data_IF_138248293575
#
_entry.id   IF_138248293575
#
_cell.length_a   1.000
_cell.length_b   1.000
_cell.length_c   1.000
_cell.angle_alpha   90.00
_cell.angle_beta   90.00
_cell.angle_gamma   90.00
#
_symmetry.space_group_name_H-M   'P 1'
#
loop_
_entity.id
_entity.type
_entity.pdbx_description
1 polymer ?
#
# COMPACT_ATOMS: atom_id res chain seq x y z
N UNK A 1 15.42 20.70 -4.49
CA UNK A 1 16.83 21.60 -4.94
C UNK A 1 16.86 22.29 -4.86
N UNK A 2 15.95 23.28 -4.79
CA UNK A 2 16.29 24.72 -3.63
C UNK A 2 16.68 25.00 -2.28
N UNK A 3 15.59 23.91 -1.36
CA UNK A 3 16.35 23.61 -0.03
C UNK A 3 17.21 22.84 0.10
N UNK A 4 18.05 22.05 -0.73
CA UNK A 4 18.67 21.45 -0.57
C UNK A 4 20.34 21.94 -0.99
N UNK A 5 20.05 23.03 -1.41
CA UNK A 5 21.36 24.58 -1.86
C UNK A 5 21.51 25.02 -0.42
N UNK A 6 20.39 25.44 0.28
CA UNK A 6 20.48 26.37 2.20
C UNK A 6 20.44 25.30 2.92
N UNK A 7 20.95 23.64 2.66
CA UNK A 7 20.64 23.20 4.11
C UNK A 7 21.69 23.61 4.91
N UNK A 8 21.27 23.51 6.54
CA UNK A 8 22.11 23.58 7.51
C UNK A 8 22.79 22.12 7.96
N UNK A 9 24.06 22.10 7.46
CA UNK A 9 24.94 20.75 7.74
C UNK A 9 24.60 20.57 9.38
N UNK A 10 25.09 21.24 10.02
CA UNK A 10 24.83 21.20 11.58
C UNK A 10 23.39 20.11 12.12
N UNK A 11 22.39 20.51 11.11
CA UNK A 11 21.09 20.05 11.13
C UNK A 11 20.98 18.60 11.00
N UNK A 12 21.87 18.09 10.19
CA UNK A 12 22.53 16.21 9.93
C UNK A 12 23.41 15.69 10.48
N UNK A 13 24.01 16.31 11.83
CA UNK A 13 25.01 15.61 12.13
C UNK A 13 24.42 14.41 12.68
N UNK A 14 25.28 13.64 13.29
CA UNK A 14 24.66 12.11 13.72
C UNK A 14 24.40 12.18 15.13
N UNK A 15 24.90 13.42 15.73
CA UNK A 15 24.51 13.85 16.97
C UNK A 15 22.90 14.24 17.38
N UNK A 16 22.49 14.55 16.13
CA UNK A 16 21.02 14.88 16.29
C UNK A 16 19.79 13.74 15.92
N UNK A 17 20.56 12.62 15.28
CA UNK A 17 19.77 11.50 14.81
C UNK A 17 19.32 10.77 16.30
N UNK A 18 18.16 10.41 16.19
CA UNK A 18 17.29 9.51 17.10
C UNK A 18 17.91 8.27 17.62
N UNK A 19 17.34 7.90 18.58
CA UNK A 19 18.03 6.57 18.79
C UNK A 19 17.76 5.52 17.49
N UNK A 20 19.04 4.39 18.03
CA UNK A 20 18.79 3.49 16.95
C UNK A 20 17.53 2.49 16.97
N UNK A 21 16.66 2.08 18.14
CA UNK A 21 15.59 1.90 18.08
C UNK A 21 14.26 2.60 17.29
N UNK A 22 14.30 3.88 17.69
CA UNK A 22 13.26 4.73 16.67
C UNK A 22 13.42 4.54 15.00
N UNK A 23 15.21 5.07 14.52
CA UNK A 23 15.42 4.17 13.24
C UNK A 23 14.55 3.30 12.64
N UNK A 24 14.74 2.34 13.45
CA UNK A 24 14.56 0.83 13.26
C UNK A 24 12.79 0.61 12.97
N UNK A 25 12.41 1.72 14.27
CA UNK A 25 10.51 1.57 13.92
C UNK A 25 10.39 2.25 12.69
N UNK A 26 10.95 3.66 12.61
CA UNK A 26 10.76 4.37 11.25
C UNK A 26 10.60 3.85 9.75
N UNK A 27 11.67 3.09 9.77
CA UNK A 27 11.73 2.15 8.58
C UNK A 27 10.52 0.86 7.97
N UNK A 28 9.63 0.56 9.30
CA UNK A 28 8.65 0.11 8.73
C UNK A 28 7.36 1.15 8.72
N UNK A 29 7.27 2.06 9.10
CA UNK A 29 6.27 2.96 8.71
C UNK A 29 6.58 3.62 7.07
N UNK A 30 7.77 3.50 7.10
CA UNK A 30 8.84 4.19 5.41
C UNK A 30 8.16 2.98 4.95
N UNK A 31 8.26 1.95 4.89
CA UNK A 31 7.88 1.03 4.24
C UNK A 31 6.56 1.32 2.92
N UNK A 32 5.27 1.68 3.55
CA UNK A 32 4.31 2.05 3.07
C UNK A 32 4.21 3.23 2.33
N UNK A 33 5.28 4.25 2.45
CA UNK A 33 5.57 4.55 1.13
C UNK A 33 5.83 4.64 -0.08
N UNK A 34 6.56 3.24 0.03
CA UNK A 34 6.94 2.44 -0.84
C UNK A 34 5.81 1.60 -2.38
N UNK A 35 4.52 1.32 -1.39
CA UNK A 35 3.41 0.16 -1.96
C UNK A 35 3.20 0.42 -3.00
N UNK A 36 3.26 1.19 -3.69
CA UNK A 36 2.81 1.72 -4.83
C UNK A 36 3.62 1.01 -6.21
N UNK A 37 4.54 0.38 -6.02
CA UNK A 37 5.11 -0.05 -6.85
C UNK A 37 4.25 -1.23 -7.56
N UNK A 38 3.67 -2.31 -6.44
CA UNK A 38 2.42 -3.00 -6.32
C UNK A 38 1.54 -2.48 -8.24
N UNK A 39 0.99 -1.59 -8.26
CA UNK A 39 0.06 -1.06 -8.63
C UNK A 39 0.31 -1.44 -10.27
N UNK A 40 1.75 -1.54 -10.91
CA UNK A 40 2.07 -1.78 -11.84
C UNK A 40 1.75 -3.12 -12.31
N UNK A 41 1.47 -3.66 -11.31
CA UNK A 41 1.44 -5.13 -11.51
C UNK A 41 -0.14 -5.86 -12.24
N UNK A 42 -1.08 -4.58 -12.05
CA UNK A 42 -2.49 -4.48 -12.54
C UNK A 42 -2.61 -4.16 -14.08
N UNK A 43 -1.88 -3.09 -14.62
CA UNK A 43 -1.56 -2.98 -15.55
C UNK A 43 -0.82 -4.12 -16.92
N UNK A 44 -0.33 -4.72 -16.48
CA UNK A 44 0.59 -5.98 -16.95
C UNK A 44 -0.32 -6.10 -18.68
N UNK A 45 -1.54 -6.21 -18.94
CA UNK A 45 -2.07 -6.85 -19.26
C UNK A 45 -2.06 -5.47 -20.53
N UNK A 46 -1.97 -4.37 -20.61
CA UNK A 46 -2.03 -3.01 -21.09
C UNK A 46 -0.59 -2.73 -21.66
N UNK A 47 0.64 -3.26 -21.25
CA UNK A 47 1.74 -3.38 -21.52
C UNK A 47 2.10 -3.92 -23.33
N UNK A 48 3.26 -3.56 -23.50
CA UNK A 48 3.29 -4.51 -25.21
C UNK A 48 4.04 -5.29 -24.62
N UNK A 49 5.39 -5.46 -23.96
CA UNK A 49 5.91 -6.72 -23.83
C UNK A 49 6.23 -6.67 -22.23
N UNK A 50 4.95 -7.31 -21.50
CA UNK A 50 4.88 -7.63 -20.10
C UNK A 50 5.84 -7.85 -19.60
N UNK A 51 6.63 -8.92 -20.40
CA UNK A 51 7.76 -9.59 -19.72
C UNK A 51 9.23 -8.97 -19.23
N UNK A 52 9.67 -7.55 -20.40
CA UNK A 52 10.81 -7.08 -19.85
C UNK A 52 10.10 -5.56 -19.46
N UNK A 53 9.09 -5.00 -19.60
CA UNK A 53 8.64 -3.56 -19.45
C UNK A 53 8.39 -3.40 -17.98
N UNK A 54 7.79 -4.52 -17.23
CA UNK A 54 6.95 -4.66 -16.29
C UNK A 54 7.87 -4.90 -15.06
N UNK A 55 9.46 -5.82 -14.74
CA UNK A 55 10.20 -5.76 -14.01
C UNK A 55 11.13 -4.66 -14.48
N UNK A 56 11.38 -3.69 -15.31
CA UNK A 56 11.71 -2.44 -15.64
C UNK A 56 11.12 -1.63 -15.12
N UNK A 57 9.65 -1.35 -15.01
CA UNK A 57 8.85 -0.43 -14.67
C UNK A 57 9.24 -0.55 -13.27
N UNK A 58 8.51 -1.20 -12.42
CA UNK A 58 9.20 -1.68 -10.82
C UNK A 58 10.16 -1.12 -10.73
N UNK A 59 11.60 -1.40 -11.05
CA UNK A 59 13.00 -1.39 -10.50
C UNK A 59 13.36 0.52 -10.90
N UNK A 60 12.71 0.99 -11.85
CA UNK A 60 12.94 2.27 -11.45
C UNK A 60 11.91 2.89 -11.23
N UNK A 61 10.78 2.69 -10.76
CA UNK A 61 9.47 2.99 -10.18
C UNK A 61 10.14 3.65 -8.69
N UNK A 62 11.04 2.05 -8.03
CA UNK A 62 11.51 1.93 -6.67
C UNK A 62 12.28 2.90 -6.43
N UNK A 63 13.29 2.52 -7.68
CA UNK A 63 14.81 3.63 -7.61
C UNK A 63 14.31 5.14 -7.57
N UNK A 64 13.80 5.27 -8.56
CA UNK A 64 13.47 6.92 -8.66
C UNK A 64 12.89 7.19 -6.96
N UNK A 65 11.81 6.84 -6.88
CA UNK A 65 11.06 7.05 -5.13
C UNK A 65 12.10 7.36 -4.28
N UNK A 66 12.68 6.26 -3.95
CA UNK A 66 13.31 6.34 -2.98
C UNK A 66 14.96 7.15 -3.06
N UNK A 67 15.21 7.55 -4.56
CA UNK A 67 15.83 8.70 -4.69
C UNK A 67 15.32 10.44 -4.22
N UNK A 68 13.69 10.48 -4.22
CA UNK A 68 13.32 11.17 -4.13
C UNK A 68 12.94 11.80 -2.48
N UNK A 69 12.51 10.32 -2.42
CA UNK A 69 12.43 10.65 -1.01
C UNK A 69 13.38 10.75 -0.07
N UNK A 70 14.61 10.24 -0.38
CA UNK A 70 16.19 10.49 0.44
C UNK A 70 16.45 12.72 0.19
N UNK A 71 15.73 12.83 -1.21
CA UNK A 71 15.96 14.10 -1.41
C UNK A 71 15.57 15.27 -1.16
N UNK A 72 14.17 15.29 -0.90
CA UNK A 72 13.16 15.22 0.12
C UNK A 72 13.09 15.22 1.82
N UNK A 73 13.93 14.66 2.19
CA UNK A 73 14.06 13.93 3.98
C UNK A 73 15.45 14.83 3.86
N UNK A 74 16.34 15.16 3.15
CA UNK A 74 17.00 16.14 3.35
C UNK A 74 17.00 17.14 3.46
N UNK A 75 16.35 17.79 2.63
CA UNK A 75 15.72 19.17 2.10
C UNK A 75 14.62 19.63 3.43
N UNK A 76 14.05 18.70 3.66
CA UNK A 76 12.94 18.79 5.33
C UNK A 76 13.96 19.29 6.68
N UNK A 77 14.95 18.14 6.84
CA UNK A 77 14.93 18.12 8.11
C UNK A 77 16.92 19.40 7.58
N UNK A 78 17.20 19.46 6.87
CA UNK A 78 18.36 20.33 6.46
C UNK A 78 17.50 21.95 6.83
N UNK A 79 16.20 22.13 6.47
CA UNK A 79 15.77 23.45 6.96
C UNK A 79 15.07 23.72 8.00
N UNK A 80 14.10 22.32 8.70
CA UNK A 80 13.33 21.94 10.01
C UNK A 80 13.90 21.73 11.11
N UNK A 81 13.79 21.82 12.26
CA UNK A 81 14.17 20.79 13.16
C UNK A 81 13.09 19.53 13.20
N UNK A 82 13.46 18.64 13.94
CA UNK A 82 12.32 17.73 14.21
C UNK A 82 10.63 17.91 14.61
N UNK A 83 11.09 18.88 15.87
CA UNK A 83 9.82 19.45 16.73
C UNK A 83 8.91 20.30 15.63
N UNK A 84 9.55 21.05 14.55
CA UNK A 84 8.61 21.76 13.51
C UNK A 84 8.30 20.99 12.53
N UNK A 85 9.28 19.91 12.09
CA UNK A 85 8.24 18.83 11.40
C UNK A 85 7.03 18.27 12.17
N UNK A 86 7.17 17.95 13.19
CA UNK A 86 6.31 17.62 14.04
C UNK A 86 4.51 18.57 14.00
N UNK A 87 5.46 19.81 14.46
CA UNK A 87 3.93 20.83 14.37
C UNK A 87 3.48 21.02 13.18
N UNK A 88 4.40 20.63 12.07
CA UNK A 88 3.43 20.94 10.69
C UNK A 88 2.90 20.00 9.92
N UNK A 89 3.14 18.85 10.87
CA UNK A 89 2.21 17.23 10.30
C UNK A 89 2.31 17.00 9.17
N UNK A 90 1.33 16.85 8.54
CA UNK A 90 1.10 16.51 7.01
C UNK A 90 1.40 17.83 5.62
N UNK A 91 1.52 19.24 6.36
CA UNK A 91 2.03 20.40 5.43
C UNK A 91 4.00 20.43 5.90
N UNK A 92 4.55 19.85 6.72
CA UNK A 92 5.31 20.03 6.79
C UNK A 92 6.44 20.20 5.29
N UNK A 93 6.63 19.27 4.27
CA UNK A 93 7.31 19.89 3.18
C UNK A 93 7.17 21.02 2.34
N UNK A 94 5.79 21.80 3.03
CA UNK A 94 5.54 23.21 2.30
C UNK A 94 6.37 24.37 3.30
N UNK A 95 5.84 23.92 4.46
CA UNK A 95 6.70 24.92 5.75
C UNK A 95 8.36 24.64 5.51
N UNK A 96 8.73 23.78 5.31
CA UNK A 96 9.95 23.52 4.87
C UNK A 96 10.45 24.01 3.38
N UNK A 97 9.64 24.43 2.57
CA UNK A 97 9.94 25.88 1.56
C UNK A 97 10.25 26.93 1.86
N UNK A 98 8.90 27.46 2.67
CA UNK A 98 8.82 28.93 3.08
C UNK A 98 10.19 29.40 3.35
N UNK A 99 11.43 29.00 4.27
CA UNK A 99 11.79 29.91 4.48
C UNK A 99 12.87 30.06 3.70
N UNK A 100 12.88 29.51 2.36
CA UNK A 100 13.89 29.91 0.90
C UNK A 100 12.88 30.79 -0.36
N UNK A 101 11.75 29.79 -0.46
CA UNK A 101 10.88 30.23 -0.98
C UNK A 101 9.92 31.00 -1.05
N UNK A 102 9.51 31.48 0.33
CA UNK A 102 8.52 32.49 0.81
C UNK A 102 7.14 31.92 0.95
N UNK A 103 6.17 32.59 1.02
CA UNK A 103 4.88 32.06 0.69
C UNK A 103 4.10 31.69 -0.93
N UNK A 104 4.96 32.01 -2.02
CA UNK A 104 4.69 31.53 -3.18
C UNK A 104 5.37 30.29 -3.24
N UNK A 105 6.35 29.67 -2.65
CA UNK A 105 6.92 28.48 -2.63
C UNK A 105 6.04 27.39 -1.92
N UNK A 106 5.52 27.82 0.01
CA UNK A 106 4.34 27.00 0.48
C UNK A 106 3.62 26.52 -0.45
N UNK A 107 2.54 27.84 -0.80
CA UNK A 107 1.50 27.13 -1.88
C UNK A 107 1.46 26.60 -3.02
N UNK A 108 2.77 26.39 -3.98
CA UNK A 108 3.42 25.45 -4.84
C UNK A 108 3.23 24.29 -4.52
N UNK A 109 4.28 24.08 -2.90
CA UNK A 109 3.91 23.03 -2.97
C UNK A 109 2.91 21.92 -2.40
N UNK A 110 1.92 23.28 -1.75
CA UNK A 110 0.63 22.46 -1.36
C UNK A 110 -0.28 21.87 -2.56
N UNK A 111 -0.75 22.67 -3.59
CA UNK A 111 -0.89 22.49 -4.92
C UNK A 111 -0.08 21.59 -5.67
N UNK A 112 0.88 21.30 -5.48
CA UNK A 112 1.23 20.18 -6.10
C UNK A 112 1.13 19.00 -5.56
N UNK A 113 1.22 19.22 -4.08
CA UNK A 113 0.92 17.74 -3.23
C UNK A 113 -0.44 17.54 -3.36
N UNK A 114 -1.47 17.89 -3.76
CA UNK A 114 -3.05 18.10 -3.94
C UNK A 114 -2.81 17.29 -5.20
N UNK A 115 -2.75 17.61 -6.54
CA UNK A 115 -2.54 16.99 -7.94
C UNK A 115 -1.61 15.77 -7.54
N UNK A 116 -0.41 15.39 -6.93
CA UNK A 116 0.11 14.52 -6.43
C UNK A 116 -0.84 12.98 -5.98
N UNK A 117 -1.47 13.79 -4.67
CA UNK A 117 -2.04 12.84 -4.10
C UNK A 117 -3.83 12.20 -4.73
N UNK A 118 -4.18 13.31 -5.73
CA UNK A 118 -5.02 12.63 -6.05
C UNK A 118 -5.03 11.88 -7.77
N UNK A 119 -3.73 12.02 -7.97
CA UNK A 119 -3.38 11.29 -9.01
C UNK A 119 -2.85 9.64 -8.19
N UNK A 120 -2.36 9.64 -6.98
CA UNK A 120 -1.94 8.35 -6.70
C UNK A 120 -3.46 7.94 -6.18
N UNK A 121 -4.31 8.61 -5.52
CA UNK A 121 -5.70 7.93 -5.28
C UNK A 121 -6.31 7.19 -6.72
N UNK A 122 -6.21 8.09 -7.72
CA UNK A 122 -6.86 7.36 -9.10
C UNK A 122 -6.17 6.47 -9.69
N UNK A 123 -4.67 5.86 -9.53
CA UNK A 123 -4.05 5.06 -10.10
C UNK A 123 -4.13 3.99 -8.84
N UNK A 124 -4.23 3.90 -7.31
CA UNK A 124 -4.87 2.97 -6.61
C UNK A 124 -6.30 2.41 -7.27
N UNK A 125 -6.93 3.41 -7.15
CA UNK A 125 -9.03 2.90 -7.65
C UNK A 125 -8.77 2.15 -9.41
N UNK A 126 -7.65 2.79 -10.28
CA UNK A 126 -7.68 2.52 -11.55
C UNK A 126 -8.10 0.60 -11.58
N UNK A 127 -7.11 -0.13 -11.00
CA UNK A 127 -7.11 -1.73 -11.13
C UNK A 127 -8.44 -2.30 -10.49
N UNK A 128 -9.38 -1.56 -9.66
CA UNK A 128 -10.83 -1.87 -9.03
C UNK A 128 -11.94 -2.40 -9.77
N UNK A 129 -12.14 -2.12 -10.90
CA UNK A 129 -12.86 -2.51 -11.84
C UNK A 129 -12.87 -3.72 -12.68
N UNK A 130 -11.55 -3.67 -12.91
CA UNK A 130 -11.10 -5.05 -13.13
C UNK A 130 -11.22 -6.33 -12.29
N UNK A 131 -10.33 -6.09 -11.19
CA UNK A 131 -10.12 -6.99 -10.14
C UNK A 131 -11.56 -7.49 -10.04
N UNK A 132 -12.29 -6.38 -9.41
CA UNK A 132 -14.15 -7.03 -9.16
C UNK A 132 -14.33 -7.03 -9.82
N UNK A 133 -14.59 -7.38 -11.43
CA UNK A 133 -15.03 -7.84 -12.41
C UNK A 133 -14.35 -9.45 -12.59
N UNK A 134 -13.45 -9.60 -12.29
CA UNK A 134 -12.27 -10.77 -12.57
C UNK A 134 -12.80 -11.97 -11.35
N UNK A 135 -12.86 -10.97 -10.46
CA UNK A 135 -13.45 -11.67 -8.60
C UNK A 135 -15.06 -11.86 -8.99
N UNK A 136 -15.51 -11.54 -9.55
CA UNK A 136 -17.08 -11.48 -9.85
C UNK A 136 -17.54 -12.79 -10.55
N UNK A 137 -16.29 -12.65 -11.91
CA UNK A 137 -16.56 -13.95 -12.95
C UNK A 137 -16.07 -15.17 -12.70
N UNK A 138 -15.29 -15.26 -11.58
CA UNK A 138 -14.63 -16.75 -10.82
C UNK A 138 -15.41 -17.01 -9.51
N UNK A 139 -16.65 -15.97 -9.19
CA UNK A 139 -17.79 -16.37 -8.19
C UNK A 139 -16.80 -16.30 -6.35
N UNK A 140 -15.31 -15.41 -6.69
CA UNK A 140 -14.82 -14.64 -5.68
C UNK A 140 -15.76 -13.79 -5.11
N UNK A 141 -16.45 -12.77 -5.70
CA UNK A 141 -17.28 -11.82 -5.57
C UNK A 141 -18.72 -11.98 -5.59
N UNK A 142 -19.32 -11.51 -5.39
CA UNK A 142 -20.90 -11.22 -5.66
C UNK A 142 -20.80 -11.03 -6.95
N UNK A 143 -21.58 -11.50 -7.44
CA UNK A 143 -22.40 -11.41 -9.17
C UNK A 143 -22.33 -9.70 -9.62
N UNK A 144 -22.86 -8.79 -8.34
CA UNK A 144 -23.07 -7.57 -8.71
C UNK A 144 -22.12 -6.86 -8.37
N UNK A 145 -20.91 -7.45 -7.92
CA UNK A 145 -19.58 -6.65 -7.98
C UNK A 145 -18.90 -6.27 -9.29
N UNK A 146 -19.99 -7.53 -9.92
CA UNK A 146 -19.06 -7.18 -11.67
C UNK A 146 -20.04 -6.43 -12.54
N UNK A 147 -21.04 -5.93 -12.35
CA UNK A 147 -22.36 -5.16 -12.76
C UNK A 147 -21.47 -3.74 -13.00
N UNK A 148 -22.61 -3.03 -13.76
CA UNK A 148 -22.37 -2.05 -14.13
C UNK A 148 -23.49 -0.85 -14.05
N UNK A 149 -23.64 0.06 -13.10
CA UNK A 149 -24.83 1.49 -12.65
C UNK A 149 -24.67 2.03 -14.10
N UNK A 150 -25.55 2.01 -15.36
CA UNK A 150 -24.75 3.04 -16.54
C UNK A 150 -23.33 2.73 -16.73
N UNK A 151 -22.88 3.64 -16.46
CA UNK A 151 -21.35 3.49 -17.05
C UNK A 151 -20.55 3.30 -16.16
N UNK A 152 -20.92 3.31 -15.02
CA UNK A 152 -20.02 3.01 -13.51
C UNK A 152 -19.92 1.60 -12.78
N UNK A 153 -18.73 1.13 -12.60
CA UNK A 153 -18.41 -0.07 -12.37
C UNK A 153 -18.91 -0.25 -10.89
N UNK A 154 -19.78 -1.03 -10.36
CA UNK A 154 -20.25 -1.39 -9.27
C UNK A 154 -19.02 -1.75 -7.96
N UNK A 155 -18.18 -2.62 -8.54
CA UNK A 155 -16.77 -2.99 -8.22
C UNK A 155 -16.39 -1.63 -7.60
N UNK A 156 -16.11 -0.76 -8.64
CA UNK A 156 -15.33 0.67 -8.00
C UNK A 156 -15.97 1.74 -6.94
N UNK A 157 -17.25 1.40 -7.34
CA UNK A 157 -18.21 1.88 -6.10
C UNK A 157 -18.28 1.75 -4.54
N UNK A 158 -18.32 0.77 -4.85
CA UNK A 158 -18.12 -0.11 -3.29
C UNK A 158 -17.25 -0.06 -2.89
N UNK A 159 -15.57 0.15 -3.49
CA UNK A 159 -14.38 0.34 -3.24
C UNK A 159 -14.37 1.84 -2.82
N UNK A 160 -14.98 2.37 -3.32
CA UNK A 160 -14.97 4.37 -2.61
C UNK A 160 -15.37 4.50 -1.69
N UNK A 161 -17.05 3.48 -1.84
CA UNK A 161 -17.57 3.73 -0.36
C UNK A 161 -16.48 3.24 1.03
N UNK A 162 -16.10 1.73 0.63
CA UNK A 162 -15.60 1.41 1.83
C UNK A 162 -13.91 2.73 2.30
N UNK A 163 -13.76 3.35 1.35
CA UNK A 163 -12.31 4.18 1.57
C UNK A 163 -12.92 5.30 2.27
N UNK A 164 -13.90 5.96 2.07
CA UNK A 164 -14.69 7.09 2.60
C UNK A 164 -15.20 6.86 3.70
N UNK A 165 -15.10 5.48 4.08
CA UNK A 165 -16.02 5.05 5.51
C UNK A 165 -14.51 4.74 6.43
N UNK A 166 -13.29 3.85 5.78
CA UNK A 166 -11.94 4.22 6.61
C UNK A 166 -11.48 5.82 7.11
N UNK A 167 -12.09 6.70 5.96
CA UNK A 167 -10.95 7.71 6.09
C UNK A 167 -12.07 8.51 7.27
N UNK A 168 -13.34 8.15 7.36
CA UNK A 168 -13.97 8.77 8.37
C UNK A 168 -14.06 8.16 9.77
N UNK A 169 -14.13 6.72 9.75
CA UNK A 169 -13.36 6.01 11.13
C UNK A 169 -12.30 6.09 11.36
N UNK A 170 -11.33 5.99 10.92
CA UNK A 170 -9.56 5.85 11.61
C UNK A 170 -9.08 7.24 10.64
N UNK A 171 -7.64 7.11 11.66
CA UNK A 171 -6.53 8.39 11.29
C UNK A 171 -5.60 7.78 10.45
N UNK A 172 -5.08 8.70 9.89
CA UNK A 172 -3.89 8.53 8.97
C UNK A 172 -2.65 7.30 8.99
N UNK A 173 -2.40 7.32 10.33
CA UNK A 173 -1.50 6.16 11.22
C UNK A 173 -2.41 4.98 10.88
N UNK A 174 -3.07 4.64 11.62
CA UNK A 174 -3.76 3.26 11.66
C UNK A 174 -4.18 2.58 10.00
N UNK A 175 -4.09 3.43 8.92
CA UNK A 175 -4.75 3.15 7.39
C UNK A 175 -3.69 2.78 7.19
N UNK A 176 -2.42 3.27 6.95
CA UNK A 176 -1.11 3.47 6.84
C UNK A 176 -0.45 2.27 7.43
N UNK A 177 -0.66 1.83 8.26
CA UNK A 177 -0.09 0.81 9.12
C UNK A 177 -1.00 -0.72 8.99
N UNK A 178 -2.27 -0.49 8.68
CA UNK A 178 -3.07 -1.44 8.11
C UNK A 178 -2.85 -2.05 6.41
N UNK A 179 -2.55 -1.07 5.68
CA UNK A 179 -2.18 -1.34 4.71
C UNK A 179 -0.54 -1.59 4.49
N UNK A 180 -0.15 -1.47 4.84
CA UNK A 180 1.25 -1.78 5.16
C UNK A 180 1.42 -3.22 5.85
N UNK A 181 0.62 -4.03 6.64
CA UNK A 181 0.39 -5.05 7.63
C UNK A 181 0.12 -6.16 6.28
N UNK A 182 -0.79 -5.50 5.57
CA UNK A 182 -1.76 -6.27 4.30
C UNK A 182 -0.73 -6.47 3.32
N UNK A 183 -0.03 -5.51 2.98
CA UNK A 183 1.14 -5.32 1.62
C UNK A 183 2.00 -6.41 2.07
N UNK A 184 2.76 -6.27 3.31
CA UNK A 184 4.14 -7.70 3.56
C UNK A 184 3.72 -8.84 3.47
N UNK A 185 1.95 -8.78 4.21
CA UNK A 185 1.23 -10.27 3.67
C UNK A 185 1.64 -10.81 2.34
N UNK A 186 1.03 -9.95 1.58
CA UNK A 186 0.36 -9.97 0.46
C UNK A 186 2.03 -10.89 -0.49
N UNK A 187 2.87 -9.77 -0.20
CA UNK A 187 4.23 -9.92 -0.92
C UNK A 187 5.19 -11.17 -0.22
N UNK A 188 4.69 -11.47 0.38
CA UNK A 188 5.55 -12.87 1.58
C UNK A 188 4.33 -14.13 1.21
N UNK A 189 2.99 -13.94 0.73
CA UNK A 189 2.49 -15.20 0.00
C UNK A 189 2.86 -15.20 -1.18
N UNK A 190 3.08 -13.89 -2.49
CA UNK A 190 3.50 -13.89 -3.46
C UNK A 190 5.14 -14.63 -3.77
N UNK A 191 5.87 -14.52 -2.19
CA UNK A 191 6.93 -14.73 -2.82
C UNK A 191 6.96 -16.89 -2.22
N UNK A 192 5.78 -16.68 -1.41
CA UNK A 192 5.95 -18.47 -1.14
C UNK A 192 5.65 -19.15 -2.69
N UNK A 193 4.49 -18.13 -2.88
CA UNK A 193 3.62 -18.76 -4.50
C UNK A 193 4.68 -18.97 -5.67
N UNK A 194 5.67 -17.86 -5.48
CA UNK A 194 6.70 -18.00 -6.40
C UNK A 194 7.77 -18.85 -6.39
N UNK A 195 7.88 -19.09 -4.89
CA UNK A 195 8.72 -20.46 -4.25
C UNK A 195 8.51 -21.53 -4.60
N UNK A 196 7.27 -22.20 -4.90
CA UNK A 196 6.44 -23.18 -5.51
C UNK A 196 6.89 -23.68 -7.01
N UNK A 197 6.38 -22.26 -7.78
CA UNK A 197 6.68 -22.82 -9.07
C UNK A 197 8.10 -21.72 -9.64
N UNK A 198 9.15 -22.27 -8.88
CA UNK A 198 10.44 -21.82 -8.83
C UNK A 198 11.05 -22.57 -10.15
N UNK A 199 10.70 -23.74 -10.28
CA UNK A 199 11.06 -24.54 -11.47
C UNK A 199 10.67 -24.06 -13.22
N UNK A 200 9.44 -23.10 -12.54
CA UNK A 200 9.02 -23.12 -14.31
C UNK A 200 9.66 -21.34 -14.58
N UNK A 201 9.89 -20.66 -13.74
CA UNK A 201 10.12 -19.75 -13.80
C UNK A 201 11.67 -19.68 -13.57
N UNK A 202 12.24 -20.13 -13.24
CA UNK A 202 13.88 -20.09 -13.39
C UNK A 202 14.21 -19.53 -12.22
N UNK A 203 14.09 -18.99 -11.32
CA UNK A 203 14.34 -18.25 -10.03
C UNK A 203 15.12 -18.77 -9.74
N UNK A 204 15.93 -17.56 -8.96
CA UNK A 204 17.27 -18.10 -7.66
C UNK A 204 16.65 -18.45 -6.83
N UNK A 205 17.07 -19.15 -5.82
CA UNK A 205 16.41 -19.79 -4.43
C UNK A 205 17.13 -18.71 -3.64
N UNK A 206 18.04 -18.14 -3.86
CA UNK A 206 18.77 -17.52 -2.99
C UNK A 206 18.23 -15.89 -2.53
N UNK A 207 17.47 -15.49 -3.70
CA UNK A 207 17.14 -14.15 -4.02
C UNK A 207 15.72 -14.43 -3.41
N UNK A 208 14.43 -15.28 -3.55
CA UNK A 208 13.15 -15.40 -2.99
C UNK A 208 13.17 -15.58 -1.32
N UNK A 209 14.23 -16.69 -0.78
CA UNK A 209 14.34 -16.79 0.69
C UNK A 209 14.86 -15.11 0.97
N UNK A 210 16.05 -14.62 0.65
CA UNK A 210 15.92 -13.13 0.72
C UNK A 210 14.98 -12.17 1.38
N UNK A 211 14.22 -12.22 -0.25
CA UNK A 211 13.05 -11.76 -0.35
C UNK A 211 11.67 -12.03 1.13
N UNK A 212 11.74 -13.29 1.41
CA UNK A 212 10.93 -13.96 2.27
C UNK A 212 10.85 -13.52 3.36
N UNK A 213 12.32 -13.88 4.24
CA UNK A 213 13.61 -13.01 4.88
C UNK A 213 13.40 -11.95 5.17
N UNK A 214 13.31 -11.18 4.41
CA UNK A 214 13.41 -9.48 4.78
C UNK A 214 11.47 -9.25 4.88
N UNK A 215 11.05 -10.00 3.95
CA UNK A 215 9.33 -9.34 4.50
C UNK A 215 9.02 -9.91 5.64
N UNK A 216 9.28 -10.99 5.96
CA UNK A 216 9.37 -11.50 7.31
C UNK A 216 9.67 -10.78 8.73
N UNK A 217 11.25 -10.30 8.92
CA UNK A 217 11.78 -9.03 9.77
C UNK A 217 10.57 -8.41 9.47
N UNK A 218 10.60 -7.16 8.45
CA UNK A 218 9.90 -6.30 8.10
C UNK A 218 8.82 -6.40 8.96
N UNK A 219 7.63 -7.11 8.83
CA UNK A 219 6.29 -7.55 9.06
C UNK A 219 6.28 -7.60 10.53
N UNK A 220 7.40 -8.23 10.99
CA UNK A 220 7.62 -8.62 12.48
C UNK A 220 7.76 -7.33 13.27
N UNK A 221 8.59 -6.33 12.53
CA UNK A 221 9.05 -5.33 13.29
C UNK A 221 7.72 -4.67 13.49
N UNK A 222 7.55 -4.42 11.71
CA UNK A 222 6.25 -3.48 11.68
C UNK A 222 5.41 -3.84 12.86
N UNK A 223 5.03 -5.09 12.94
CA UNK A 223 4.09 -5.65 14.31
C UNK A 223 4.35 -4.80 15.86
N UNK A 224 5.31 -5.73 15.98
CA UNK A 224 6.02 -5.55 17.08
C UNK A 224 5.88 -3.92 17.74
N UNK A 225 6.48 -2.73 17.05
CA UNK A 225 7.05 -1.63 17.52
C UNK A 225 5.31 -1.15 17.27
N UNK A 226 4.00 -1.06 15.76
CA UNK A 226 2.35 -0.63 16.58
C UNK A 226 2.34 -1.21 17.18
N UNK A 227 2.66 -2.45 17.94
CA UNK A 227 2.00 -2.83 19.28
C UNK A 227 2.58 -2.26 20.53
N UNK A 228 3.99 -1.54 20.38
CA UNK A 228 4.05 -0.82 21.87
C UNK A 228 4.42 0.66 21.51
N UNK A 229 4.44 1.20 20.48
CA UNK A 229 4.07 2.83 20.27
C UNK A 229 2.79 2.95 19.87
N UNK A 230 1.54 2.45 19.06
CA UNK A 230 0.75 2.71 18.75
C UNK A 230 -0.73 1.82 18.80
N UNK A 231 -0.41 1.58 20.49
CA UNK A 231 -1.43 0.16 20.53
C UNK A 231 -3.36 0.36 19.72
N UNK A 232 -3.29 1.03 19.53
CA UNK A 232 -4.94 1.76 18.86
C UNK A 232 -5.00 1.51 17.84
N UNK A 233 -3.50 1.39 16.97
CA UNK A 233 -3.61 1.25 15.42
C UNK A 233 -3.48 -0.08 15.34
N UNK A 234 -3.06 -1.09 16.11
CA UNK A 234 -3.42 -2.09 16.49
C UNK A 234 -5.36 -3.14 16.32
N UNK A 235 -5.38 -2.25 17.87
CA UNK A 235 -7.15 -2.38 18.03
C UNK A 235 -7.87 -2.09 16.24
N UNK A 236 -7.51 -1.32 15.50
CA UNK A 236 -8.06 -1.00 14.51
C UNK A 236 -8.00 -1.95 13.33
N UNK A 237 -6.78 -2.52 12.91
CA UNK A 237 -6.35 -3.55 12.41
C UNK A 237 -7.28 -4.72 12.98
N UNK A 238 -6.94 -5.12 13.77
CA UNK A 238 -7.47 -6.09 14.13
C UNK A 238 -9.62 -6.48 13.93
N UNK A 239 -9.81 -5.51 14.20
CA UNK A 239 -11.62 -4.73 13.92
C UNK A 239 -11.41 -4.79 12.16
N UNK A 240 -10.36 -4.51 11.24
CA UNK A 240 -11.00 -4.67 10.10
C UNK A 240 -10.34 -5.69 9.50
N UNK A 241 -9.27 -6.21 9.80
CA UNK A 241 -9.17 -7.95 9.61
C UNK A 241 -10.77 -8.92 10.33
N UNK A 242 -10.93 -8.67 11.49
CA UNK A 242 -12.09 -9.37 11.58
C UNK A 242 -13.25 -9.43 10.80
N UNK A 243 -13.52 -8.14 10.17
CA UNK A 243 -14.74 -8.04 9.63
C UNK A 243 -14.46 -8.26 8.01
N UNK A 244 -13.34 -8.48 7.61
CA UNK A 244 -12.86 -8.83 6.13
C UNK A 244 -12.85 -10.23 6.21
N UNK A 245 -12.56 -10.68 7.35
CA UNK A 245 -12.50 -12.66 7.18
C UNK A 245 -14.23 -12.85 7.37
N UNK A 246 -14.75 -12.36 8.01
CA UNK A 246 -16.18 -12.21 8.63
C UNK A 246 -17.21 -11.89 7.18
N UNK A 247 -16.75 -11.34 6.44
CA UNK A 247 -17.33 -11.04 5.44
C UNK A 247 -17.35 -12.09 4.26
N UNK A 248 -15.58 -12.25 4.26
CA UNK A 248 -15.16 -13.47 3.33
C UNK A 248 -15.68 -14.99 3.47
N UNK A 249 -15.65 -15.84 5.08
CA UNK A 249 -16.31 -16.94 5.56
C UNK A 249 -17.82 -16.65 5.15
N UNK A 250 -18.75 -15.42 5.23
CA UNK A 250 -20.02 -15.58 5.24
C UNK A 250 -20.82 -15.50 3.46
N UNK A 251 -19.26 -14.95 2.50
CA UNK A 251 -19.79 -15.58 1.13
C UNK A 251 -19.62 -16.92 1.04
N UNK A 252 -18.27 -17.14 1.16
CA UNK A 252 -17.93 -18.47 0.55
C UNK A 252 -19.14 -19.82 1.52
N UNK A 253 -19.15 -19.52 2.48
CA UNK A 253 -20.56 -20.41 2.85
C UNK A 253 -22.05 -20.16 2.25
N UNK A 254 -22.25 -18.86 2.03
CA UNK A 254 -23.04 -18.25 0.50
C UNK A 254 -22.94 -19.32 -0.55
N UNK A 255 -21.64 -19.06 -1.61
CA UNK A 255 -21.04 -20.24 -2.68
C UNK A 255 -21.66 -21.38 -2.30
N UNK A 256 -21.05 -21.92 -0.79
CA UNK A 256 -21.03 -23.52 -1.02
C UNK A 256 -22.56 -23.36 -1.02
N UNK A 257 -23.44 -23.15 -0.42
CA UNK A 257 -24.77 -23.28 -0.24
C UNK A 257 -25.84 -23.23 -1.81
N UNK A 258 -25.30 -22.43 -2.22
CA UNK A 258 -25.84 -22.25 -3.84
C UNK A 258 -25.39 -23.39 -4.52
N UNK A 259 -24.13 -23.58 -4.20
CA UNK A 259 -23.32 -25.09 -5.30
C UNK A 259 -24.30 -25.74 -5.10
N UNK A 260 -24.19 -26.40 -3.51
CA UNK A 260 -25.25 -27.56 -3.28
C UNK A 260 -26.77 -27.71 -3.64
N UNK A 261 -27.24 -26.73 -3.50
CA UNK A 261 -28.19 -26.27 -4.18
C UNK A 261 -29.27 -26.67 -5.67
N UNK A 262 -27.96 -26.41 -6.34
CA UNK A 262 -27.85 -26.64 -7.72
C UNK A 262 -26.67 -27.38 -8.30
N UNK A 263 -26.45 -28.51 -7.46
CA UNK A 263 -26.40 -30.05 -7.50
C UNK A 263 -27.39 -30.82 -7.90
N UNK A 264 -27.43 -31.50 -9.10
CA UNK A 264 -28.20 -32.48 -9.40
C UNK A 264 -28.31 -33.90 -8.52
N UNK A 265 -29.67 -33.73 -8.05
CA UNK A 265 -29.84 -35.43 -7.36
C UNK A 265 -29.39 -36.35 -7.89
N UNK A 266 -28.35 -36.72 -7.82
CA UNK A 266 -27.49 -38.16 -8.50
C UNK A 266 -28.47 -38.99 -7.29
N UNK A 267 -29.54 -39.41 -6.91
CA UNK A 267 -30.14 -39.89 -6.73
C UNK A 267 -31.36 -40.86 -6.86
N UNK A 268 -31.56 -41.39 -8.31
CA UNK A 268 -32.35 -42.00 -8.59
C UNK A 268 -31.83 -43.66 -8.32
N UNK A 269 -31.77 -44.28 -7.62
CA UNK A 269 -31.22 -45.91 -7.68
C UNK A 269 -31.74 -47.17 -8.49
N UNK A 270 -32.71 -46.34 -9.07
CA UNK A 270 -33.64 -47.47 -9.92
C UNK A 270 -33.49 -47.30 -11.35
N UNK A 271 -32.48 -47.49 -12.04
CA UNK A 271 -32.33 -47.57 -13.27
C UNK A 271 -31.09 -48.72 -13.77
#
# INVERSE_FOLDING_TARGET
IVTIANIDPARLAPSTYPGSRQIVSSVALTFFAFLGFGVVTFTAKDLRDPSRELPRAMMIAIGLAAAVYVAVSLGVFGTLGVEQVIAAGPTAIAVAAQPVLGDVGYWLILVTALFATAGATNAGLYPATGLSDHLASTGQFPSVMGSRIDRASVGLLVAAVAVVILIALFDLSAIASIGSVVALTIFGLVTVGHLRIRGETGARLSVLALGLATTAVTLLTFVFTTLIEEPASIATLLVILLISVALDAGWSRQRQRQASELAPTTSDPRL
#
